data_IF_870825373328
#
_entry.id   IF_870825373328
#
_cell.length_a   1.000
_cell.length_b   1.000
_cell.length_c   1.000
_cell.angle_alpha   90.00
_cell.angle_beta   90.00
_cell.angle_gamma   90.00
#
_symmetry.space_group_name_H-M   'P 1'
#
loop_
_entity.id
_entity.type
_entity.pdbx_description
1 polymer ?
#
# COMPACT_ATOMS: atom_id res chain seq x y z
N UNK A 1 -4.19 16.03 -7.86
CA UNK A 1 -4.29 15.17 -7.31
C UNK A 1 -5.63 15.69 -5.50
N UNK A 2 -6.88 15.10 -5.40
CA UNK A 2 -7.50 15.23 -4.14
C UNK A 2 -7.09 15.24 -3.00
N UNK A 3 -6.48 16.00 -1.64
CA UNK A 3 -6.00 16.04 -0.98
C UNK A 3 -7.47 15.81 -0.08
N UNK A 4 -7.16 14.62 0.64
CA UNK A 4 -7.94 14.04 2.33
C UNK A 4 -7.26 14.35 3.15
N UNK A 5 -7.92 14.89 4.18
CA UNK A 5 -7.22 14.83 5.43
C UNK A 5 -7.63 13.59 6.75
N UNK A 6 -6.93 13.45 7.31
CA UNK A 6 -6.82 12.58 7.98
C UNK A 6 -6.25 13.13 9.26
N UNK A 7 -6.43 12.50 10.73
CA UNK A 7 -6.11 13.06 11.48
C UNK A 7 -5.71 11.98 12.53
N UNK A 8 -4.98 11.61 12.58
CA UNK A 8 -4.33 10.94 13.83
C UNK A 8 -3.46 11.17 14.83
N UNK A 9 -3.50 10.43 15.87
CA UNK A 9 -2.64 10.12 16.97
C UNK A 9 -1.76 9.29 17.06
N UNK A 10 -0.26 10.42 17.38
CA UNK A 10 0.88 9.33 17.43
C UNK A 10 1.50 8.94 18.56
N UNK A 11 2.00 8.25 18.74
CA UNK A 11 3.15 8.59 20.58
C UNK A 11 3.58 9.39 20.60
N UNK A 12 4.21 10.18 21.51
CA UNK A 12 5.11 11.41 21.73
C UNK A 12 6.61 11.32 21.27
N UNK A 13 6.74 10.31 21.34
CA UNK A 13 8.36 10.01 20.93
C UNK A 13 8.39 10.28 19.40
N UNK A 14 7.53 9.16 19.03
CA UNK A 14 7.13 9.22 17.22
C UNK A 14 6.75 10.61 16.89
N UNK A 15 6.44 11.29 17.33
CA UNK A 15 5.68 12.97 16.89
C UNK A 15 7.30 13.76 16.72
N UNK A 16 7.99 13.61 17.99
CA UNK A 16 9.22 14.06 18.28
C UNK A 16 10.05 13.87 17.56
N UNK A 17 10.40 12.58 16.64
CA UNK A 17 11.20 11.75 15.86
C UNK A 17 10.70 12.56 14.28
N UNK A 18 9.61 12.54 14.36
CA UNK A 18 8.54 13.10 12.97
C UNK A 18 9.32 14.48 12.51
N UNK A 19 9.03 15.47 13.74
CA UNK A 19 9.01 16.68 13.82
C UNK A 19 10.68 16.81 13.29
N UNK A 20 11.63 16.28 13.93
CA UNK A 20 13.28 16.57 14.17
C UNK A 20 13.41 15.81 12.63
N UNK A 21 13.09 14.83 12.05
CA UNK A 21 13.42 14.26 10.75
C UNK A 21 13.10 15.18 9.79
N UNK A 22 11.51 15.74 9.35
CA UNK A 22 11.35 16.49 8.77
C UNK A 22 11.94 17.77 8.79
N UNK A 23 12.46 18.20 9.61
CA UNK A 23 13.12 19.80 9.57
C UNK A 23 14.70 19.45 9.40
N UNK A 24 15.62 18.32 9.59
CA UNK A 24 16.58 17.80 9.12
C UNK A 24 16.85 17.71 7.54
N UNK A 25 15.39 17.02 6.87
CA UNK A 25 15.00 17.09 5.50
C UNK A 25 14.80 18.39 5.01
N UNK A 26 14.48 18.98 5.53
CA UNK A 26 13.80 20.55 5.19
C UNK A 26 12.47 19.80 4.16
N UNK A 27 11.86 19.20 4.68
CA UNK A 27 10.51 18.61 4.00
C UNK A 27 9.15 18.72 5.04
N UNK A 28 8.61 18.84 4.97
CA UNK A 28 6.95 19.08 5.67
C UNK A 28 6.97 17.65 6.32
N UNK A 29 6.34 17.72 7.28
CA UNK A 29 6.12 16.39 8.14
C UNK A 29 5.15 15.41 7.07
N UNK A 30 3.63 16.10 6.83
CA UNK A 30 2.87 15.87 5.64
C UNK A 30 3.95 15.18 4.37
N UNK A 31 4.60 15.34 3.94
CA UNK A 31 5.54 14.53 2.73
C UNK A 31 6.43 13.62 3.19
N UNK A 32 7.08 13.57 5.02
CA UNK A 32 7.65 12.40 5.32
C UNK A 32 6.56 11.45 5.47
N UNK A 33 5.47 11.85 5.66
CA UNK A 33 4.33 10.58 6.52
C UNK A 33 3.71 9.97 5.00
N UNK A 34 3.87 11.07 3.63
CA UNK A 34 3.50 10.52 2.64
C UNK A 34 4.54 9.31 1.92
N UNK A 35 5.85 9.50 1.94
CA UNK A 35 6.99 8.66 1.80
C UNK A 35 6.99 7.48 1.95
N UNK A 36 6.56 7.19 3.67
CA UNK A 36 7.03 6.90 4.63
C UNK A 36 5.98 5.47 4.42
N UNK A 37 4.44 5.89 4.20
CA UNK A 37 3.24 5.34 3.76
C UNK A 37 3.92 4.45 2.43
N UNK A 38 3.93 5.48 1.52
CA UNK A 38 3.94 5.07 0.22
C UNK A 38 5.44 3.75 0.13
N UNK A 39 6.32 3.64 0.74
CA UNK A 39 7.49 2.81 1.02
C UNK A 39 6.79 1.31 1.72
N UNK A 40 6.35 1.75 2.60
CA UNK A 40 5.58 0.69 3.15
C UNK A 40 4.23 -0.19 2.49
N UNK A 41 3.70 0.86 1.56
CA UNK A 41 2.71 0.02 0.85
C UNK A 41 3.32 -0.83 0.06
N UNK A 42 4.20 -0.30 -1.36
CA UNK A 42 4.60 -0.77 -1.91
C UNK A 42 5.48 -2.11 -1.35
N UNK A 43 6.22 -2.33 -0.12
CA UNK A 43 6.62 -3.62 1.08
C UNK A 43 5.01 -4.36 0.82
N UNK A 44 4.56 -3.62 0.76
CA UNK A 44 3.28 -4.51 1.96
C UNK A 44 2.76 -5.31 0.51
N UNK A 45 2.17 -4.35 -0.55
CA UNK A 45 1.89 -5.54 -1.85
C UNK A 45 2.98 -6.65 -2.22
N UNK A 46 3.91 -6.43 -2.31
CA UNK A 46 4.70 -7.19 -2.73
C UNK A 46 4.76 -9.13 -1.44
N UNK A 47 4.40 -8.61 -0.31
CA UNK A 47 3.88 -10.00 0.24
C UNK A 47 2.89 -10.53 0.63
N UNK A 48 1.73 -9.70 0.00
CA UNK A 48 -0.06 -9.72 -0.52
C UNK A 48 0.12 -10.47 -1.32
N UNK A 49 1.60 -9.79 -2.87
CA UNK A 49 1.11 -11.17 -4.10
C UNK A 49 1.51 -12.58 -3.97
N UNK A 50 2.56 -12.11 -2.70
CA UNK A 50 3.30 -13.69 -2.97
C UNK A 50 2.34 -14.67 -2.13
N UNK A 51 1.15 -14.04 -0.95
CA UNK A 51 0.20 -14.67 0.12
C UNK A 51 -0.84 -14.63 -1.06
N UNK A 52 -1.31 -14.11 -2.00
CA UNK A 52 -2.04 -14.40 -3.11
C UNK A 52 -1.65 -15.97 -3.84
N UNK A 53 -0.40 -16.03 -4.36
CA UNK A 53 0.16 -16.53 -5.21
C UNK A 53 0.07 -17.90 -4.10
N UNK A 54 0.39 -17.94 -3.23
CA UNK A 54 0.50 -19.30 -2.02
C UNK A 54 -0.90 -19.74 -1.91
N UNK A 55 -2.28 -18.74 -1.80
CA UNK A 55 -3.29 -19.38 -1.89
C UNK A 55 -3.80 -19.93 -3.24
N UNK A 56 -3.38 -19.19 -4.05
CA UNK A 56 -3.68 -20.07 -5.87
C UNK A 56 -3.10 -21.53 -5.46
N UNK A 57 -2.22 -21.39 -5.23
CA UNK A 57 -1.06 -23.00 -5.47
C UNK A 57 -1.63 -23.67 -4.60
N UNK A 58 -2.29 -23.23 -3.59
CA UNK A 58 -3.16 -24.25 -2.46
C UNK A 58 -4.60 -24.34 -2.33
N UNK A 59 -4.99 -24.05 -3.70
CA UNK A 59 -6.68 -24.08 -3.99
C UNK A 59 -7.06 -23.59 -3.69
N UNK A 60 -7.07 -22.49 -2.42
CA UNK A 60 -7.62 -21.66 -1.22
C UNK A 60 -8.43 -20.79 -2.27
N UNK A 61 -7.52 -20.00 -3.50
CA UNK A 61 -8.23 -19.53 -4.17
C UNK A 61 -8.69 -19.57 -5.88
N UNK A 62 -9.84 -19.66 -6.06
CA UNK A 62 -10.50 -20.27 -7.13
C UNK A 62 -10.14 -18.97 -8.27
N UNK A 63 -9.17 -19.27 -9.24
CA UNK A 63 -8.68 -18.46 -10.18
C UNK A 63 -9.59 -19.03 -11.31
N UNK A 64 -9.78 -18.25 -12.27
CA UNK A 64 -10.28 -18.49 -13.67
C UNK A 64 -9.31 -18.24 -14.62
N UNK A 65 -9.44 -19.21 -16.12
CA UNK A 65 -8.53 -19.17 -17.14
C UNK A 65 -9.35 -17.76 -17.58
N UNK A 66 -7.96 -16.51 -18.17
CA UNK A 66 -8.74 -15.48 -18.21
C UNK A 66 -9.02 -15.73 -19.86
N UNK A 67 -8.80 -16.41 -20.33
CA UNK A 67 -9.65 -16.81 -22.16
C UNK A 67 -11.44 -17.14 -21.84
N UNK A 68 -11.39 -18.17 -20.61
CA UNK A 68 -12.58 -18.15 -20.71
C UNK A 68 -13.38 -16.99 -19.65
N UNK A 69 -13.16 -16.07 -19.14
CA UNK A 69 -13.65 -14.76 -18.26
C UNK A 69 -13.48 -13.82 -19.54
N UNK A 70 -12.75 -13.93 -21.12
CA UNK A 70 -13.17 -12.61 -21.84
C UNK A 70 -14.19 -13.33 -22.89
N UNK A 71 -14.03 -14.30 -22.85
CA UNK A 71 -15.46 -14.81 -23.97
C UNK A 71 -16.19 -14.78 -22.87
N UNK A 72 -16.46 -15.05 -21.78
CA UNK A 72 -17.98 -14.55 -21.04
C UNK A 72 -18.42 -13.10 -20.88
N UNK A 73 -17.15 -12.24 -21.19
CA UNK A 73 -17.77 -10.80 -21.15
C UNK A 73 -17.46 -10.15 -22.50
N UNK A 74 -17.25 -10.86 -23.75
CA UNK A 74 -17.79 -10.59 -24.88
C UNK A 74 -16.57 -9.72 -25.28
N UNK A 75 -15.45 -10.01 -24.75
CA UNK A 75 -14.18 -9.33 -25.34
C UNK A 75 -13.40 -10.36 -26.85
N UNK A 76 -14.11 -11.68 -26.83
CA UNK A 76 -13.04 -12.14 -27.48
C UNK A 76 -13.79 -13.49 -28.19
#
# INVERSE_FOLDING_TARGET
>A
MSVVKKLVSLDSAVANELEMLSKTLNITQKELIERALDFYFDHTDSIIAKKISEDVANGKIKVYDAQEVFTDMGLV
#
